data_IF_028299063877
#
_entry.id   IF_028299063877
#
_cell.length_a   1.000
_cell.length_b   1.000
_cell.length_c   1.000
_cell.angle_alpha   90.00
_cell.angle_beta   90.00
_cell.angle_gamma   90.00
#
_symmetry.space_group_name_H-M   'P 1'
#
loop_
_entity.id
_entity.type
_entity.pdbx_description
1 polymer ?
#
# COMPACT_ATOMS: atom_id res chain seq x y z
N UNK A 1 -46.27 6.42 -33.55
CA UNK A 1 -45.98 6.02 -32.01
C UNK A 1 -44.49 5.90 -31.61
N UNK A 2 -44.25 6.58 -31.31
CA UNK A 2 -42.77 6.41 -31.20
C UNK A 2 -41.93 6.13 -29.91
N UNK A 3 -42.27 4.55 -29.41
CA UNK A 3 -42.24 3.81 -28.12
C UNK A 3 -41.28 2.77 -28.56
N UNK A 4 -39.94 2.90 -29.63
CA UNK A 4 -39.00 1.86 -29.70
C UNK A 4 -38.04 2.02 -29.29
N UNK A 5 -37.45 3.05 -28.67
CA UNK A 5 -36.45 3.25 -28.26
C UNK A 5 -35.53 3.37 -26.84
N UNK A 6 -36.22 3.04 -25.96
CA UNK A 6 -35.96 3.00 -24.61
C UNK A 6 -35.47 1.80 -23.78
N UNK A 7 -35.41 0.73 -25.04
CA UNK A 7 -34.75 -0.53 -23.77
C UNK A 7 -33.00 -1.04 -24.13
N UNK A 8 -32.21 0.33 -25.22
CA UNK A 8 -30.71 -0.25 -25.00
C UNK A 8 -29.48 0.54 -24.86
N UNK A 9 -30.50 1.54 -23.81
CA UNK A 9 -29.58 2.49 -23.20
C UNK A 9 -29.58 2.40 -21.47
N UNK A 10 -29.52 1.06 -21.16
CA UNK A 10 -29.25 0.69 -19.86
C UNK A 10 -28.20 -0.13 -19.61
N UNK A 11 -27.23 -0.22 -20.38
CA UNK A 11 -25.93 -0.59 -20.31
C UNK A 11 -24.76 0.56 -20.42
N UNK A 12 -24.83 1.73 -19.84
CA UNK A 12 -24.06 2.41 -19.54
C UNK A 12 -23.07 2.02 -18.34
N UNK A 13 -22.18 1.25 -19.12
CA UNK A 13 -20.58 0.74 -19.32
C UNK A 13 -20.37 1.11 -17.69
N UNK A 14 -20.02 0.52 -16.49
CA UNK A 14 -19.45 0.86 -15.51
C UNK A 14 -18.03 0.87 -15.63
N UNK A 15 -17.02 1.39 -16.58
CA UNK A 15 -15.91 1.43 -16.53
C UNK A 15 -15.63 2.50 -15.86
N UNK A 16 -14.86 1.55 -14.74
CA UNK A 16 -14.40 2.38 -13.77
C UNK A 16 -12.81 3.26 -14.29
N UNK A 17 -12.95 4.60 -14.49
CA UNK A 17 -12.13 5.34 -14.92
C UNK A 17 -10.76 5.19 -14.20
N UNK A 18 -9.41 4.77 -15.59
CA UNK A 18 -8.16 4.44 -15.41
C UNK A 18 -7.96 5.01 -14.10
N UNK A 19 -6.73 4.73 -12.77
CA UNK A 19 -6.58 5.22 -11.39
C UNK A 19 -5.13 6.27 -12.13
N UNK A 20 -4.90 7.17 -11.39
CA UNK A 20 -3.35 8.32 -11.23
C UNK A 20 -2.72 7.38 -11.17
N UNK A 21 -2.58 6.07 -10.36
CA UNK A 21 -1.59 5.30 -9.95
C UNK A 21 -1.40 3.89 -11.02
N UNK A 22 -2.16 3.78 -12.14
CA UNK A 22 -2.42 2.67 -12.86
C UNK A 22 -0.64 2.57 -13.36
N UNK A 23 -0.11 3.42 -14.04
CA UNK A 23 1.22 3.43 -14.41
C UNK A 23 2.52 3.33 -13.36
N UNK A 24 2.26 3.52 -12.39
CA UNK A 24 3.11 3.31 -11.28
C UNK A 24 4.20 1.86 -10.94
N UNK A 25 5.30 1.67 -11.58
CA UNK A 25 5.76 0.78 -11.54
C UNK A 25 5.78 -0.56 -10.25
N UNK A 26 5.75 -0.03 -9.09
CA UNK A 26 5.62 -0.16 -7.46
C UNK A 26 4.39 -0.36 -7.12
N UNK A 27 4.35 -1.64 -6.60
CA UNK A 27 2.30 -1.17 -6.18
C UNK A 27 3.11 -2.33 -4.43
N UNK A 28 1.81 -1.53 -3.59
CA UNK A 28 1.60 -2.23 -2.52
C UNK A 28 3.43 -3.09 -1.77
N UNK A 29 4.38 -2.29 -2.10
CA UNK A 29 5.62 -2.94 -1.90
C UNK A 29 5.68 -3.17 0.33
N UNK A 30 5.26 -2.77 0.33
CA UNK A 30 4.98 -3.00 2.08
C UNK A 30 3.68 -3.58 2.56
N UNK A 31 2.46 -4.27 1.87
CA UNK A 31 1.38 -4.77 1.75
C UNK A 31 1.52 -6.07 2.55
N UNK A 32 1.09 -6.49 4.09
CA UNK A 32 1.34 -7.30 4.79
C UNK A 32 2.94 -7.40 5.51
N UNK A 33 3.35 -6.11 5.89
CA UNK A 33 4.32 -5.92 6.30
C UNK A 33 3.93 -5.10 7.76
N UNK A 34 2.79 -6.51 8.52
CA UNK A 34 2.28 -5.95 9.86
C UNK A 34 3.60 -5.96 10.63
N UNK A 35 3.88 -5.25 11.93
CA UNK A 35 5.10 -5.00 12.61
C UNK A 35 5.28 -6.28 12.76
N UNK A 36 6.31 -6.64 12.40
CA UNK A 36 7.13 -7.97 12.63
C UNK A 36 8.19 -7.74 13.70
N UNK A 37 8.66 -6.42 14.17
CA UNK A 37 9.24 -5.84 15.19
C UNK A 37 8.52 -6.35 16.31
N UNK A 38 8.60 -8.01 16.59
CA UNK A 38 8.51 -8.28 17.80
C UNK A 38 9.60 -8.03 18.57
N UNK A 39 9.74 -7.16 19.27
CA UNK A 39 11.09 -6.43 20.44
C UNK A 39 11.25 -7.78 21.39
N UNK A 40 12.23 -8.96 20.55
CA UNK A 40 12.53 -9.66 21.64
C UNK A 40 13.99 -8.74 22.37
N UNK A 41 13.83 -9.15 23.63
CA UNK A 41 14.95 -9.50 24.51
C UNK A 41 16.22 -9.49 23.83
N UNK A 42 17.20 -8.77 23.79
CA UNK A 42 18.74 -9.56 23.46
C UNK A 42 19.41 -9.03 24.61
N UNK A 43 20.25 -9.89 25.13
CA UNK A 43 21.35 -9.73 26.27
C UNK A 43 22.69 -9.91 25.04
N UNK A 44 22.54 -8.52 24.13
CA UNK A 44 23.57 -7.57 23.48
C UNK A 44 23.59 -6.38 23.69
N UNK A 45 24.46 -5.66 23.40
CA UNK A 45 24.78 -3.75 23.84
C UNK A 45 24.39 -3.58 22.74
N UNK A 46 25.36 -4.13 21.55
CA UNK A 46 25.56 -3.95 20.38
C UNK A 46 24.56 -3.76 19.37
N UNK A 47 23.52 -5.15 19.28
CA UNK A 47 22.89 -5.73 18.94
C UNK A 47 21.53 -5.15 18.94
N UNK A 48 21.23 -4.64 20.24
CA UNK A 48 20.06 -4.35 20.63
C UNK A 48 19.56 -3.21 19.78
N UNK A 49 17.92 -3.51 19.82
CA UNK A 49 17.48 -2.16 19.05
C UNK A 49 17.32 -0.94 19.77
N UNK A 50 17.97 -0.69 20.89
CA UNK A 50 18.28 0.39 21.18
C UNK A 50 19.26 0.80 20.85
N UNK A 51 20.70 -0.13 20.43
CA UNK A 51 21.90 0.59 20.31
C UNK A 51 21.59 1.17 18.63
N UNK A 52 21.36 0.32 17.47
CA UNK A 52 20.22 0.37 16.36
C UNK A 52 20.09 1.88 16.10
N UNK A 53 19.02 2.16 16.78
CA UNK A 53 18.13 3.25 17.00
C UNK A 53 18.65 4.33 17.12
N UNK A 54 20.30 4.51 18.35
CA UNK A 54 20.53 5.47 18.50
C UNK A 54 22.07 5.75 17.65
N UNK A 55 22.85 4.47 17.03
CA UNK A 55 23.45 4.90 15.58
C UNK A 55 22.75 5.48 14.38
N UNK A 56 21.41 4.78 14.38
CA UNK A 56 20.67 5.86 13.06
C UNK A 56 20.54 6.89 13.21
N UNK A 57 20.37 7.65 14.47
CA UNK A 57 19.79 9.01 15.30
C UNK A 57 21.36 9.69 15.11
N UNK A 58 22.32 9.46 15.32
CA UNK A 58 23.19 10.01 16.14
C UNK A 58 24.60 9.94 15.48
N UNK A 59 24.95 9.14 14.29
CA UNK A 59 26.16 8.86 13.57
C UNK A 59 25.58 8.69 11.88
N UNK A 60 24.85 9.59 11.25
CA UNK A 60 23.92 9.35 9.80
C UNK A 60 25.55 9.65 9.14
#
# INVERSE_FOLDING_TARGET
NPLLNQQEKVVTDFKVKRRWDDDVVFKNCAKGEDDKKKSAFINDTLRSEFHKKFMEKYIK
#
